data_IF_408915118748
#
_entry.id   IF_408915118748
#
_cell.length_a   1.000
_cell.length_b   1.000
_cell.length_c   1.000
_cell.angle_alpha   90.00
_cell.angle_beta   90.00
_cell.angle_gamma   90.00
#
_symmetry.space_group_name_H-M   'P 1'
#
loop_
_entity.id
_entity.type
_entity.pdbx_description
1 polymer ?
#
# COMPACT_ATOMS: atom_id res chain seq x y z
N UNK A 1 31.89 17.40 -60.50
CA UNK A 1 31.34 17.88 -59.02
C UNK A 1 30.77 16.98 -58.34
N UNK A 2 30.95 16.56 -57.16
CA UNK A 2 30.61 15.26 -56.17
C UNK A 2 30.67 14.11 -56.87
N UNK A 3 31.89 12.89 -56.05
CA UNK A 3 31.69 12.23 -54.68
C UNK A 3 30.27 11.61 -54.55
N UNK A 4 29.92 10.68 -54.21
CA UNK A 4 30.68 9.33 -53.25
C UNK A 4 30.26 7.96 -53.45
N UNK A 5 31.47 7.40 -53.66
CA UNK A 5 30.74 5.80 -53.06
C UNK A 5 32.00 4.57 -52.88
N UNK A 6 32.07 4.17 -51.27
CA UNK A 6 32.33 2.79 -50.93
C UNK A 6 33.60 3.10 -50.07
N UNK A 7 33.39 2.54 -48.69
CA UNK A 7 34.03 1.30 -48.16
C UNK A 7 33.31 1.35 -46.80
N UNK A 8 33.27 0.16 -45.92
CA UNK A 8 33.04 -0.39 -44.80
C UNK A 8 34.34 -0.67 -44.26
N UNK A 9 33.76 -0.30 -42.26
CA UNK A 9 34.80 -1.41 -41.31
C UNK A 9 36.28 -0.89 -40.86
N UNK A 10 35.76 -0.47 -39.55
CA UNK A 10 37.11 -0.73 -38.90
C UNK A 10 36.47 -0.41 -36.99
N UNK A 11 35.62 -1.07 -36.63
CA UNK A 11 35.34 -1.01 -35.68
C UNK A 11 35.52 -2.45 -34.73
N UNK A 12 36.73 -2.67 -34.16
CA UNK A 12 37.27 -4.15 -33.90
C UNK A 12 37.97 -4.32 -32.79
N UNK A 13 39.17 -3.28 -32.40
CA UNK A 13 40.30 -3.01 -31.58
C UNK A 13 40.70 -2.71 -30.28
N UNK A 14 39.54 -1.66 -29.97
CA UNK A 14 39.13 -0.83 -28.79
C UNK A 14 38.38 -1.45 -27.75
N UNK A 15 37.71 -2.64 -28.05
CA UNK A 15 37.38 -3.23 -27.06
C UNK A 15 37.86 -4.56 -26.46
N UNK A 16 39.17 -5.05 -26.84
CA UNK A 16 39.79 -5.92 -26.53
C UNK A 16 41.16 -5.53 -25.19
N UNK A 17 41.24 -4.16 -25.82
CA UNK A 17 42.30 -3.61 -24.23
C UNK A 17 41.32 -3.30 -22.88
N UNK A 18 40.53 -2.58 -23.12
CA UNK A 18 39.80 -2.18 -22.12
C UNK A 18 38.88 -3.47 -21.54
N UNK A 19 38.20 -4.57 -21.98
CA UNK A 19 38.09 -5.65 -21.21
C UNK A 19 38.99 -6.65 -20.78
N UNK A 20 40.40 -6.59 -21.04
CA UNK A 20 41.43 -7.46 -20.46
C UNK A 20 41.56 -6.24 -19.19
N UNK A 21 42.20 -4.92 -19.11
CA UNK A 21 41.87 -4.35 -18.42
C UNK A 21 41.09 -4.30 -16.90
N UNK A 22 39.43 -4.40 -17.61
CA UNK A 22 38.62 -5.01 -16.24
C UNK A 22 38.60 -5.67 -15.54
N UNK A 23 39.09 -6.87 -16.48
CA UNK A 23 39.18 -8.21 -15.98
C UNK A 23 40.58 -8.81 -14.51
N UNK A 24 41.47 -7.82 -15.01
CA UNK A 24 42.24 -7.92 -14.26
C UNK A 24 42.27 -6.73 -13.44
N UNK A 25 41.45 -5.61 -13.26
CA UNK A 25 41.01 -4.85 -11.97
C UNK A 25 40.10 -5.64 -11.40
N UNK A 26 39.22 -6.54 -12.03
CA UNK A 26 38.15 -7.23 -11.34
C UNK A 26 39.09 -8.83 -10.27
N UNK A 27 39.64 -8.79 -10.99
CA UNK A 27 40.75 -10.10 -10.40
C UNK A 27 41.48 -9.58 -9.01
N UNK A 28 42.14 -8.30 -9.34
CA UNK A 28 42.83 -7.71 -8.12
C UNK A 28 41.55 -7.54 -7.20
N UNK A 29 40.29 -7.08 -7.24
CA UNK A 29 39.50 -6.91 -6.12
C UNK A 29 38.79 -7.46 -5.62
N UNK A 30 38.95 -9.00 -6.42
CA UNK A 30 38.84 -10.56 -5.94
C UNK A 30 39.98 -10.75 -4.86
N UNK A 31 41.00 -10.50 -5.05
CA UNK A 31 41.68 -10.74 -4.57
C UNK A 31 42.35 -10.07 -3.27
N UNK A 32 42.19 -8.85 -3.24
CA UNK A 32 42.02 -7.80 -2.51
C UNK A 32 41.23 -8.07 -1.15
N UNK A 33 39.63 -8.41 -1.70
CA UNK A 33 38.43 -8.92 -1.06
C UNK A 33 38.66 -9.93 -0.29
N UNK A 34 39.10 -11.08 -0.56
CA UNK A 34 39.52 -12.38 0.01
C UNK A 34 40.71 -12.10 1.28
N UNK A 35 41.52 -11.03 0.89
CA UNK A 35 42.52 -10.79 2.14
C UNK A 35 42.63 -10.11 2.84
N UNK A 36 41.19 -9.03 2.19
CA UNK A 36 40.50 -8.52 3.34
C UNK A 36 39.80 -9.26 4.16
N UNK A 37 38.67 -10.54 3.88
CA UNK A 37 38.14 -11.36 4.47
C UNK A 37 38.90 -12.35 5.29
N UNK A 38 39.91 -12.76 4.70
CA UNK A 38 40.95 -13.45 5.70
C UNK A 38 41.52 -12.40 6.73
N UNK A 39 41.92 -11.12 6.54
CA UNK A 39 42.92 -10.34 7.66
C UNK A 39 41.39 -10.01 8.68
N UNK A 40 40.10 -10.04 8.33
CA UNK A 40 38.99 -9.58 9.40
C UNK A 40 38.70 -10.83 10.27
N UNK A 41 38.77 -12.18 9.40
CA UNK A 41 38.39 -13.40 9.84
C UNK A 41 39.98 -13.77 11.11
N UNK A 42 41.00 -13.37 10.90
CA UNK A 42 42.47 -12.96 11.54
C UNK A 42 41.99 -12.84 12.42
N UNK A 43 42.39 -11.57 12.19
CA UNK A 43 42.21 -10.27 13.60
C UNK A 43 40.88 -10.75 14.60
N UNK A 44 39.93 -10.85 14.01
CA UNK A 44 38.80 -11.33 14.83
C UNK A 44 38.76 -12.99 15.44
N UNK A 45 39.42 -13.78 15.18
CA UNK A 45 40.03 -15.18 16.01
C UNK A 45 40.71 -14.73 16.68
N UNK A 46 42.05 -13.50 16.11
CA UNK A 46 42.75 -13.53 17.46
C UNK A 46 42.18 -13.09 18.32
N UNK A 47 41.49 -11.68 18.67
CA UNK A 47 40.47 -11.32 19.38
C UNK A 47 40.14 -12.31 20.97
N UNK A 48 39.62 -13.09 19.67
CA UNK A 48 38.25 -13.95 20.46
C UNK A 48 39.42 -15.01 21.12
N UNK A 49 40.44 -15.28 20.41
CA UNK A 49 41.63 -16.12 21.50
C UNK A 49 42.14 -15.19 22.35
N UNK A 50 42.32 -13.77 22.57
CA UNK A 50 42.76 -12.80 23.56
C UNK A 50 41.35 -13.26 24.52
N UNK A 51 40.28 -12.71 24.20
CA UNK A 51 38.73 -12.63 24.97
C UNK A 51 38.95 -14.66 25.88
N UNK A 52 39.28 -15.56 24.64
CA UNK A 52 39.53 -16.75 25.71
C UNK A 52 40.30 -16.97 26.44
N UNK A 53 41.53 -16.68 26.24
CA UNK A 53 42.69 -16.58 27.26
C UNK A 53 42.35 -15.68 28.84
N UNK A 54 41.74 -14.02 28.54
CA UNK A 54 41.03 -13.53 29.42
C UNK A 54 40.01 -14.10 30.28
N UNK A 55 39.26 -15.11 29.75
CA UNK A 55 37.88 -15.85 30.04
C UNK A 55 38.57 -16.95 31.50
N UNK A 56 39.41 -17.47 31.52
CA UNK A 56 39.66 -18.48 32.68
C UNK A 56 40.15 -17.72 33.98
N UNK A 57 40.92 -16.48 33.37
CA UNK A 57 41.50 -15.22 34.46
C UNK A 57 39.89 -14.96 35.30
N UNK A 58 39.00 -13.92 34.56
CA UNK A 58 37.80 -13.37 34.79
C UNK A 58 37.09 -14.07 35.69
N UNK A 59 36.95 -15.46 34.71
CA UNK A 59 35.96 -16.86 35.37
C UNK A 59 37.11 -17.21 37.23
N UNK A 60 37.57 -17.19 37.09
CA UNK A 60 38.30 -17.55 38.23
C UNK A 60 38.75 -16.35 39.56
N UNK A 61 38.53 -15.73 39.03
CA UNK A 61 38.40 -14.34 39.82
C UNK A 61 36.86 -13.68 40.13
N UNK A 62 35.96 -14.25 39.26
CA UNK A 62 34.38 -14.23 39.72
C UNK A 62 34.50 -15.10 40.72
N UNK A 63 34.64 -16.32 40.16
CA UNK A 63 34.84 -17.64 41.52
C UNK A 63 35.26 -17.28 42.57
N UNK A 64 36.15 -16.75 42.70
CA UNK A 64 36.49 -15.85 43.91
C UNK A 64 35.84 -15.05 44.90
N UNK A 65 35.30 -14.03 43.77
CA UNK A 65 34.07 -13.50 44.35
C UNK A 65 32.97 -13.71 44.54
N UNK A 66 32.59 -15.21 44.41
CA UNK A 66 31.16 -15.74 44.17
C UNK A 66 31.66 -16.83 45.41
N UNK A 67 32.65 -17.39 45.31
CA UNK A 67 32.91 -17.85 46.78
C UNK A 67 32.94 -17.50 47.98
N UNK A 68 33.01 -15.99 48.08
CA UNK A 68 33.31 -15.45 49.10
C UNK A 68 32.20 -14.86 49.42
N UNK A 69 31.02 -14.39 48.40
CA UNK A 69 29.70 -13.97 48.81
C UNK A 69 28.52 -15.31 49.06
N UNK A 70 29.33 -16.10 48.11
CA UNK A 70 28.16 -17.71 48.94
C UNK A 70 28.80 -18.11 50.47
N UNK A 71 29.88 -17.52 50.85
CA UNK A 71 30.58 -17.86 52.17
C UNK A 71 29.95 -17.13 53.21
N UNK A 72 29.65 -15.93 52.78
CA UNK A 72 29.25 -14.55 53.76
C UNK A 72 27.77 -14.85 53.57
N UNK A 73 26.96 -15.13 52.53
CA UNK A 73 25.51 -15.17 52.68
C UNK A 73 25.32 -16.63 53.06
N UNK A 74 26.26 -17.95 53.85
CA UNK A 74 26.16 -19.33 54.76
C UNK A 74 26.18 -18.24 55.83
N UNK A 75 27.19 -17.82 56.07
CA UNK A 75 27.38 -17.15 57.60
C UNK A 75 26.53 -16.05 57.89
N UNK A 76 26.27 -15.26 56.98
CA UNK A 76 25.19 -14.64 57.24
C UNK A 76 23.82 -15.52 57.59
N UNK A 77 23.70 -16.53 56.82
CA UNK A 77 22.33 -17.90 57.07
C UNK A 77 22.47 -18.14 58.30
N UNK A 78 23.58 -18.72 58.40
CA UNK A 78 24.20 -18.78 60.02
C UNK A 78 23.75 -18.15 60.99
N UNK A 79 24.02 -16.94 60.97
CA UNK A 79 23.55 -15.86 61.62
C UNK A 79 22.17 -15.19 61.76
N UNK A 80 21.45 -15.75 60.46
CA UNK A 80 19.92 -15.48 60.43
C UNK A 80 19.03 -16.47 61.62
N UNK A 81 19.60 -17.93 61.35
CA UNK A 81 19.05 -18.73 62.34
C UNK A 81 18.83 -18.49 63.50
N UNK A 82 19.53 -17.77 64.23
CA UNK A 82 19.95 -16.91 65.41
C UNK A 82 19.04 -15.29 65.15
N UNK A 83 18.32 -14.98 64.45
CA UNK A 83 17.90 -13.91 64.56
C UNK A 83 17.09 -14.01 63.11
N UNK A 84 15.68 -15.02 63.61
CA UNK A 84 14.44 -15.55 62.51
C UNK A 84 13.45 -14.06 62.34
N UNK A 85 13.59 -12.81 63.11
CA UNK A 85 13.16 -11.73 61.79
C UNK A 85 13.80 -11.35 61.25
N UNK A 86 14.67 -11.01 61.31
CA UNK A 86 15.87 -10.69 59.95
C UNK A 86 15.83 -11.40 58.64
N UNK A 87 16.23 -12.64 58.82
CA UNK A 87 15.78 -13.59 58.26
C UNK A 87 14.82 -13.35 57.05
N UNK A 88 13.48 -13.80 57.85
CA UNK A 88 12.51 -13.55 57.38
C UNK A 88 12.50 -12.07 56.64
N UNK A 89 13.00 -10.81 56.62
CA UNK A 89 12.87 -9.61 55.79
C UNK A 89 13.65 -9.81 54.68
N UNK A 90 15.04 -10.42 54.32
CA UNK A 90 15.80 -10.80 53.87
C UNK A 90 15.74 -11.67 52.76
N UNK A 91 14.30 -12.79 53.32
CA UNK A 91 13.99 -13.72 52.05
C UNK A 91 12.80 -13.04 51.48
N UNK A 92 11.66 -12.46 52.06
CA UNK A 92 11.11 -11.23 51.64
C UNK A 92 11.58 -10.76 50.11
N UNK A 93 12.61 -9.67 50.92
CA UNK A 93 13.01 -8.60 49.66
C UNK A 93 13.92 -9.34 48.46
N UNK A 94 14.68 -10.32 48.84
CA UNK A 94 14.78 -11.42 47.61
C UNK A 94 13.93 -11.79 46.78
N UNK A 95 13.17 -12.63 47.62
CA UNK A 95 12.16 -13.01 46.79
C UNK A 95 11.33 -12.17 45.68
N UNK A 96 10.92 -10.78 46.48
CA UNK A 96 9.91 -9.46 45.44
C UNK A 96 11.07 -9.76 44.51
N UNK A 97 12.25 -9.24 44.52
CA UNK A 97 13.41 -8.89 43.90
C UNK A 97 13.75 -10.24 42.45
N UNK A 98 13.31 -11.00 42.85
CA UNK A 98 13.24 -12.33 41.71
C UNK A 98 11.79 -12.63 40.97
N UNK A 99 10.79 -11.89 41.48
CA UNK A 99 9.98 -11.60 40.92
C UNK A 99 9.54 -11.29 39.74
N UNK A 100 8.99 -11.60 38.51
CA UNK A 100 9.01 -11.24 37.47
C UNK A 100 8.45 -9.67 37.39
N UNK A 101 7.45 -9.31 37.98
CA UNK A 101 6.52 -7.77 37.54
C UNK A 101 7.58 -6.69 38.71
N UNK A 102 7.66 -7.61 39.67
CA UNK A 102 8.53 -6.05 40.34
C UNK A 102 10.05 -5.56 39.88
N UNK A 103 11.28 -6.79 39.50
CA UNK A 103 11.64 -6.73 38.36
C UNK A 103 11.69 -5.46 37.47
N UNK A 104 10.50 -5.71 36.67
CA UNK A 104 10.46 -5.43 35.39
C UNK A 104 9.64 -3.65 35.67
N UNK A 105 9.14 -3.45 36.63
CA UNK A 105 8.91 -2.39 37.77
C UNK A 105 9.76 -1.46 37.92
N UNK A 106 10.65 -2.27 39.01
CA UNK A 106 12.25 -1.43 38.74
C UNK A 106 12.82 -1.14 37.48
N UNK A 107 13.23 -2.02 36.91
CA UNK A 107 13.83 -1.63 35.58
C UNK A 107 13.21 -0.27 34.33
N UNK A 108 11.98 -0.41 34.54
CA UNK A 108 11.41 0.51 33.37
C UNK A 108 11.28 1.76 34.88
N UNK A 109 11.78 1.95 35.96
CA UNK A 109 11.28 3.12 37.05
C UNK A 109 12.82 3.79 37.28
N UNK A 110 13.59 3.07 37.13
CA UNK A 110 14.95 2.99 37.39
C UNK A 110 16.46 3.69 36.01
N UNK A 111 15.82 2.56 35.40
CA UNK A 111 17.07 1.96 34.43
C UNK A 111 16.02 3.36 32.80
N UNK A 112 15.17 3.83 32.86
CA UNK A 112 14.47 4.95 32.04
C UNK A 112 15.02 6.20 32.15
N UNK A 113 15.42 6.51 33.18
CA UNK A 113 16.35 7.65 33.86
C UNK A 113 17.68 7.61 33.37
N UNK A 114 18.19 6.63 33.33
CA UNK A 114 19.78 6.92 32.65
C UNK A 114 19.72 7.10 31.15
N UNK A 115 18.70 6.97 30.49
CA UNK A 115 18.88 7.43 28.70
C UNK A 115 18.98 8.84 29.01
N UNK A 116 20.26 8.95 28.42
CA UNK A 116 20.82 10.50 28.24
C UNK A 116 20.12 11.08 26.95
N UNK A 117 20.23 12.26 27.63
CA UNK A 117 19.23 13.47 26.77
C UNK A 117 19.39 13.49 25.23
N UNK A 118 20.64 13.15 24.75
CA UNK A 118 20.98 12.60 23.35
C UNK A 118 19.99 11.98 22.74
N UNK A 119 19.88 11.19 23.36
CA UNK A 119 19.29 9.38 23.01
C UNK A 119 18.00 9.65 22.97
N UNK A 120 17.09 10.77 23.94
CA UNK A 120 15.97 11.31 23.69
C UNK A 120 15.76 12.23 22.52
N UNK A 121 16.96 12.97 22.17
CA UNK A 121 16.92 13.89 21.35
C UNK A 121 17.18 13.56 19.85
N UNK A 122 17.84 12.95 19.95
CA UNK A 122 17.94 11.73 18.93
C UNK A 122 16.44 10.61 18.01
N UNK A 123 16.18 10.20 19.30
CA UNK A 123 14.47 9.81 18.83
C UNK A 123 13.73 10.54 18.62
N UNK A 124 13.55 11.98 19.30
CA UNK A 124 12.30 12.66 18.53
C UNK A 124 12.66 13.69 17.59
N UNK A 125 13.77 13.92 17.03
CA UNK A 125 14.48 14.32 16.02
C UNK A 125 14.09 13.24 14.72
N UNK A 126 14.44 11.87 14.81
CA UNK A 126 13.68 11.13 13.97
C UNK A 126 12.36 10.85 13.84
N UNK A 127 11.24 11.03 14.90
CA UNK A 127 10.19 11.01 14.60
C UNK A 127 9.47 12.07 13.99
N UNK A 128 10.09 13.21 14.56
CA UNK A 128 9.92 14.99 13.54
C UNK A 128 10.29 14.64 11.92
N UNK A 129 11.22 13.54 11.86
CA UNK A 129 11.67 13.53 10.24
C UNK A 129 10.69 12.89 9.89
N UNK A 130 10.31 11.52 10.63
CA UNK A 130 9.33 10.40 9.83
C UNK A 130 7.99 11.46 9.57
N UNK A 131 7.63 11.99 10.80
CA UNK A 131 6.34 12.92 11.08
C UNK A 131 5.97 13.83 9.91
N UNK A 132 7.21 14.57 9.53
CA UNK A 132 7.19 15.26 8.46
C UNK A 132 7.27 14.45 6.36
N UNK A 133 7.52 13.64 6.45
CA UNK A 133 7.91 12.85 5.64
C UNK A 133 6.19 12.13 5.17
N UNK A 134 5.67 11.87 6.02
CA UNK A 134 4.63 11.39 6.15
C UNK A 134 3.66 12.05 5.83
N UNK A 135 3.73 13.86 6.30
CA UNK A 135 2.44 14.87 6.29
C UNK A 135 3.02 15.30 4.77
N UNK A 136 4.06 15.24 4.48
CA UNK A 136 4.21 16.08 2.78
C UNK A 136 3.81 14.62 1.86
N UNK A 137 4.01 12.89 2.32
CA UNK A 137 2.76 11.81 1.43
C UNK A 137 1.29 12.24 1.41
N UNK A 138 0.71 12.86 2.59
CA UNK A 138 -0.85 13.17 2.95
C UNK A 138 -1.05 13.59 1.68
N UNK A 139 -0.30 15.06 2.09
CA UNK A 139 -0.24 16.36 1.40
C UNK A 139 -0.79 16.32 -0.11
N UNK A 140 0.40 15.25 -0.87
CA UNK A 140 0.61 14.93 -2.27
C UNK A 140 -0.56 14.13 -3.06
N UNK A 141 -1.27 13.15 -1.56
CA UNK A 141 -2.31 11.98 -1.72
C UNK A 141 -3.44 12.96 -1.74
N UNK A 142 -3.69 13.93 -0.90
CA UNK A 142 -4.80 14.69 -0.90
C UNK A 142 -4.76 15.40 -2.16
N UNK A 143 -4.31 16.09 -2.32
CA UNK A 143 -4.18 16.94 -3.73
C UNK A 143 -4.48 16.15 -4.61
N UNK A 144 -4.20 14.81 -5.31
CA UNK A 144 -4.30 14.24 -6.62
C UNK A 144 -5.56 13.46 -6.13
N UNK A 145 -6.12 13.23 -4.84
CA UNK A 145 -7.51 12.44 -4.62
C UNK A 145 -8.46 13.91 -4.83
N UNK A 146 -8.53 15.12 -4.30
CA UNK A 146 -9.34 16.22 -4.68
C UNK A 146 -9.19 16.29 -6.02
N UNK A 147 -7.84 16.48 -6.80
CA UNK A 147 -8.70 16.70 -8.07
C UNK A 147 -9.38 15.30 -9.03
N UNK A 148 -9.33 14.25 -8.55
CA UNK A 148 -10.05 13.33 -9.11
C UNK A 148 -11.93 13.08 -8.67
N UNK A 149 -11.72 13.78 -7.48
CA UNK A 149 -12.94 14.09 -7.54
C UNK A 149 -13.75 14.86 -7.89
N UNK A 150 -13.27 15.99 -8.23
CA UNK A 150 -13.44 17.46 -8.63
C UNK A 150 -13.41 17.30 -10.48
N UNK A 151 -13.24 16.30 -10.89
CA UNK A 151 -12.99 15.62 -12.12
C UNK A 151 -14.25 14.85 -12.45
N UNK A 152 -14.73 13.68 -11.28
CA UNK A 152 -15.46 12.82 -11.44
C UNK A 152 -16.80 13.74 -10.97
N UNK A 153 -16.74 14.83 -10.23
CA UNK A 153 -18.24 15.61 -9.82
C UNK A 153 -18.53 16.40 -11.25
N UNK A 154 -17.68 16.72 -12.13
CA UNK A 154 -17.84 17.47 -13.15
C UNK A 154 -18.33 16.51 -14.31
N UNK A 155 -18.14 15.40 -14.34
CA UNK A 155 -17.90 14.15 -15.38
C UNK A 155 -19.46 13.67 -15.00
N UNK A 156 -19.89 13.29 -13.39
CA UNK A 156 -21.44 13.07 -13.14
C UNK A 156 -22.40 14.49 -13.82
N UNK A 157 -21.93 15.38 -13.37
CA UNK A 157 -22.78 16.59 -13.66
C UNK A 157 -23.10 16.64 -15.25
N UNK A 158 -22.24 16.77 -16.25
CA UNK A 158 -21.88 16.50 -17.45
C UNK A 158 -23.06 14.97 -17.78
N UNK A 159 -22.62 14.05 -17.28
CA UNK A 159 -23.73 12.89 -17.54
C UNK A 159 -25.02 12.76 -17.08
N UNK A 160 -25.21 14.13 -15.74
CA UNK A 160 -26.58 13.96 -15.35
C UNK A 160 -27.01 14.94 -16.33
N UNK A 161 -26.50 15.87 -17.02
CA UNK A 161 -27.41 16.99 -18.18
C UNK A 161 -27.46 16.05 -19.79
N UNK A 162 -26.80 15.00 -19.72
CA UNK A 162 -26.65 14.65 -20.80
C UNK A 162 -28.28 13.63 -21.18
N UNK A 163 -27.97 13.11 -19.94
CA UNK A 163 -29.41 12.24 -19.54
C UNK A 163 -30.71 12.71 -19.56
N UNK A 164 -30.80 13.94 -18.84
CA UNK A 164 -32.09 14.70 -18.92
C UNK A 164 -32.32 15.47 -20.50
N UNK A 165 -31.09 16.03 -20.79
CA UNK A 165 -31.13 16.27 -22.09
C UNK A 165 -32.04 14.88 -23.43
N UNK A 166 -31.41 14.01 -23.51
CA UNK A 166 -31.94 12.60 -24.30
C UNK A 166 -33.12 12.03 -23.85
N UNK A 167 -33.07 12.15 -22.36
CA UNK A 167 -34.19 12.19 -21.86
C UNK A 167 -35.45 12.88 -22.40
N UNK A 168 -35.85 14.13 -22.40
CA UNK A 168 -36.48 15.05 -22.57
C UNK A 168 -36.81 14.67 -24.25
N UNK A 169 -35.54 14.48 -25.06
CA UNK A 169 -35.86 13.71 -26.14
C UNK A 169 -36.64 12.73 -26.66
N UNK A 170 -36.24 12.15 -26.17
CA UNK A 170 -37.11 10.60 -25.90
C UNK A 170 -38.71 10.75 -25.71
N UNK A 171 -39.37 11.96 -24.82
CA UNK A 171 -40.78 11.89 -24.35
C UNK A 171 -41.11 12.76 -25.22
N UNK A 172 -40.32 13.97 -25.89
CA UNK A 172 -40.67 14.45 -27.22
C UNK A 172 -41.24 13.70 -28.31
N UNK A 173 -40.12 12.71 -28.69
CA UNK A 173 -40.66 11.90 -29.45
C UNK A 173 -41.40 10.20 -29.66
N UNK A 174 -41.51 10.63 -28.10
CA UNK A 174 -42.81 9.29 -27.87
C UNK A 174 -43.99 9.93 -28.19
N UNK A 175 -44.29 11.47 -27.56
CA UNK A 175 -45.14 11.78 -27.30
C UNK A 175 -45.60 12.21 -29.52
N UNK A 176 -44.60 12.64 -30.19
CA UNK A 176 -44.77 12.67 -31.69
C UNK A 176 -45.41 11.60 -32.24
N UNK A 177 -44.96 10.21 -31.97
CA UNK A 177 -45.34 8.82 -32.17
C UNK A 177 -46.27 8.53 -32.20
N UNK A 178 -46.76 8.46 -30.43
CA UNK A 178 -47.94 8.82 -30.08
C UNK A 178 -49.40 9.68 -30.98
N UNK A 179 -48.83 10.96 -31.79
CA UNK A 179 -49.76 11.86 -32.51
C UNK A 179 -49.54 11.47 -33.74
N UNK A 180 -48.65 10.28 -34.02
CA UNK A 180 -48.95 10.01 -35.74
C UNK A 180 -49.48 8.20 -35.47
N UNK A 181 -49.16 7.50 -34.56
CA UNK A 181 -50.09 6.48 -34.00
C UNK A 181 -51.39 6.31 -34.31
N UNK A 182 -51.76 7.14 -33.84
CA UNK A 182 -53.24 7.75 -33.52
C UNK A 182 -53.83 8.09 -35.07
N UNK A 183 -52.61 8.78 -35.80
CA UNK A 183 -53.17 9.25 -36.69
C UNK A 183 -53.97 8.01 -37.87
N UNK A 184 -52.76 6.95 -37.70
CA UNK A 184 -52.72 5.72 -38.75
C UNK A 184 -53.62 4.57 -38.19
N UNK A 185 -53.83 4.97 -37.17
CA UNK A 185 -55.36 3.84 -36.06
C UNK A 185 -56.31 4.50 -37.42
N UNK A 186 -56.53 5.58 -37.05
CA UNK A 186 -58.17 6.39 -37.26
C UNK A 186 -57.87 5.88 -39.13
N UNK A 187 -56.96 6.38 -39.84
CA UNK A 187 -56.49 5.90 -41.42
C UNK A 187 -57.36 4.02 -41.48
N UNK A 188 -56.32 3.66 -40.31
CA UNK A 188 -56.81 1.87 -40.81
C UNK A 188 -58.40 2.00 -40.15
N UNK A 189 -59.27 2.32 -39.38
CA UNK A 189 -60.43 2.31 -39.30
C UNK A 189 -61.75 2.82 -40.50
N UNK A 190 -60.99 3.51 -41.07
CA UNK A 190 -61.30 4.32 -42.15
C UNK A 190 -61.79 3.29 -43.09
N UNK A 191 -60.25 2.91 -43.10
CA UNK A 191 -60.30 2.18 -44.32
C UNK A 191 -60.75 0.19 -44.25
N UNK A 192 -61.12 -0.07 -43.21
CA UNK A 192 -61.64 -1.23 -42.84
C UNK A 192 -63.07 -1.00 -43.05
N UNK A 193 -64.09 -0.21 -43.77
CA UNK A 193 -64.83 0.04 -44.29
C UNK A 193 -65.22 0.16 -45.91
N UNK A 194 -64.17 0.14 -46.48
CA UNK A 194 -63.97 -0.17 -48.31
C UNK A 194 -63.68 -1.34 -48.33
N UNK A 195 -64.93 -1.96 -48.92
CA UNK A 195 -64.31 -3.34 -49.13
C UNK A 195 -63.95 -3.62 -50.43
N UNK A 196 -62.88 -2.75 -50.75
CA UNK A 196 -61.83 -2.61 -52.71
C UNK A 196 -60.55 -3.25 -52.20
N UNK A 197 -60.16 -3.97 -53.19
CA UNK A 197 -58.81 -4.48 -53.51
C UNK A 197 -57.63 -3.89 -53.31
N UNK A 198 -57.62 -2.63 -53.43
CA UNK A 198 -56.61 -1.43 -53.06
C UNK A 198 -56.85 -0.92 -51.72
N UNK A 199 -57.46 -0.83 -50.82
CA UNK A 199 -57.66 -0.81 -49.76
C UNK A 199 -57.36 -1.84 -48.78
N UNK A 200 -57.43 -3.07 -49.29
CA UNK A 200 -56.94 -4.26 -48.57
C UNK A 200 -55.70 -4.29 -48.53
N UNK A 201 -54.29 -3.50 -49.77
CA UNK A 201 -53.36 -3.31 -49.78
C UNK A 201 -52.85 -2.37 -48.52
N UNK A 202 -53.27 -1.65 -48.61
CA UNK A 202 -53.29 -0.40 -47.54
C UNK A 202 -53.74 -0.38 -46.40
N UNK A 203 -54.53 -1.34 -46.29
CA UNK A 203 -54.92 -1.79 -44.69
C UNK A 203 -53.67 -2.84 -44.34
N UNK A 204 -53.33 -3.43 -44.77
CA UNK A 204 -52.14 -4.59 -44.34
C UNK A 204 -50.88 -3.46 -44.14
N UNK A 205 -50.33 -2.66 -44.88
CA UNK A 205 -49.47 -1.89 -44.99
C UNK A 205 -49.63 -0.39 -44.00
N UNK A 206 -50.63 0.07 -43.86
CA UNK A 206 -51.24 0.46 -42.43
C UNK A 206 -51.45 0.33 -41.10
N UNK A 207 -51.59 -1.45 -41.25
CA UNK A 207 -51.78 -2.12 -40.06
C UNK A 207 -50.34 -2.17 -39.73
N UNK A 208 -49.46 -2.50 -40.30
CA UNK A 208 -47.90 -2.85 -40.32
C UNK A 208 -47.02 -1.43 -39.98
N UNK A 209 -47.42 -0.62 -40.23
CA UNK A 209 -47.11 0.83 -39.85
C UNK A 209 -47.23 1.46 -38.20
N UNK A 210 -48.73 1.19 -38.06
CA UNK A 210 -49.12 1.09 -36.68
C UNK A 210 -48.67 0.18 -35.78
N UNK A 211 -48.22 -1.03 -35.95
CA UNK A 211 -47.75 -2.06 -34.95
C UNK A 211 -46.12 -1.75 -34.85
N UNK A 212 -45.18 -1.32 -36.11
CA UNK A 212 -43.98 -0.34 -36.27
C UNK A 212 -43.70 0.71 -34.74
N UNK A 213 -44.85 1.33 -35.24
CA UNK A 213 -45.23 2.69 -34.14
C UNK A 213 -45.24 2.51 -32.69
N UNK A 214 -46.02 1.60 -32.54
CA UNK A 214 -46.34 0.77 -30.95
C UNK A 214 -45.21 0.01 -30.56
N UNK A 215 -44.34 -0.39 -31.33
CA UNK A 215 -43.21 -1.35 -31.20
C UNK A 215 -41.94 0.02 -30.73
N UNK A 216 -42.01 1.06 -31.60
CA UNK A 216 -41.04 2.21 -30.93
C UNK A 216 -41.63 2.93 -30.03
N UNK A 217 -43.04 3.18 -30.21
CA UNK A 217 -43.32 4.02 -28.83
C UNK A 217 -42.59 3.20 -27.30
N UNK A 218 -43.25 1.89 -27.47
CA UNK A 218 -42.90 1.21 -26.11
C UNK A 218 -41.14 0.94 -26.03
N UNK A 219 -40.43 0.78 -27.02
CA UNK A 219 -39.01 1.26 -26.85
C UNK A 219 -38.52 2.64 -26.46
N UNK A 220 -39.32 3.46 -26.53
CA UNK A 220 -39.13 4.83 -26.37
C UNK A 220 -39.06 5.11 -24.42
N UNK A 221 -40.20 4.64 -24.26
CA UNK A 221 -41.18 4.44 -23.02
C UNK A 221 -39.96 3.79 -21.69
N UNK A 222 -40.10 2.55 -22.40
CA UNK A 222 -38.68 1.82 -21.85
C UNK A 222 -37.70 2.33 -21.40
N UNK A 223 -37.04 3.69 -22.38
CA UNK A 223 -35.92 4.27 -22.15
C UNK A 223 -35.68 5.29 -21.02
N UNK A 224 -37.04 5.88 -21.10
CA UNK A 224 -37.38 6.69 -20.40
C UNK A 224 -37.16 6.06 -18.48
N UNK A 225 -38.24 4.99 -18.99
CA UNK A 225 -38.28 4.55 -17.11
C UNK A 225 -37.18 4.10 -16.76
N UNK A 226 -36.06 3.64 -17.79
CA UNK A 226 -34.36 3.16 -17.33
C UNK A 226 -33.72 4.63 -16.93
N UNK A 227 -33.98 6.07 -16.98
CA UNK A 227 -33.27 6.89 -16.85
C UNK A 227 -34.30 7.72 -15.79
N UNK A 228 -35.67 7.39 -15.53
CA UNK A 228 -36.11 7.90 -14.32
C UNK A 228 -35.45 6.85 -12.98
N UNK A 229 -35.38 5.28 -13.39
CA UNK A 229 -34.89 4.37 -12.08
C UNK A 229 -33.45 4.97 -11.73
N UNK A 230 -32.76 5.91 -12.78
CA UNK A 230 -31.49 6.09 -12.30
C UNK A 230 -31.34 7.52 -11.12
N UNK A 231 -32.66 8.35 -10.92
CA UNK A 231 -32.99 9.37 -10.41
C UNK A 231 -33.23 10.70 -11.28
N UNK A 232 -32.82 10.38 -12.37
CA UNK A 232 -32.78 11.45 -13.22
C UNK A 232 -34.09 11.80 -14.10
N UNK A 233 -34.54 13.09 -13.40
CA UNK A 233 -35.96 13.23 -13.58
C UNK A 233 -36.77 13.88 -15.44
N UNK A 234 -37.16 13.21 -16.00
CA UNK A 234 -37.37 13.24 -17.21
C UNK A 234 -38.76 13.33 -17.67
#
# INVERSE_FOLDING_TARGET
MAKEDSSSSSDGDASSESAQSLASIAENLQRSAIQSARTVQHSSSTQFRAFQNFLPEAVSQYRKYEDVFFNQIKDGLMTAKDNPALSAGLAISAALLAMRGPRRFLFRHTLGRFQSEEARYARTEKNVKDLNLSVDLLKKESVKLLQRTALAEKEMKYGHTELVGAGTQFQQLAKSAYKVENRATDLLDKLRYIPSREALALRAEVASMVSNLKRQRSALNKRIVKINELGVPV
#
